data_IF_817279515507
#
_entry.id   IF_817279515507
#
_cell.length_a   1.000
_cell.length_b   1.000
_cell.length_c   1.000
_cell.angle_alpha   90.00
_cell.angle_beta   90.00
_cell.angle_gamma   90.00
#
_symmetry.space_group_name_H-M   'P 1'
#
loop_
_entity.id
_entity.type
_entity.pdbx_description
1 polymer ?
#
# COMPACT_ATOMS: atom_id res chain seq x y z
N UNK A 1 35.10 17.95 -41.12
CA UNK A 1 34.66 16.91 -40.51
C UNK A 1 34.15 17.30 -39.07
N UNK A 2 33.25 16.55 -38.66
CA UNK A 2 32.03 16.78 -37.64
C UNK A 2 32.38 15.26 -36.79
N UNK A 3 33.04 15.68 -35.50
CA UNK A 3 32.72 14.35 -34.52
C UNK A 3 31.81 14.13 -34.09
N UNK A 4 31.39 12.75 -33.96
CA UNK A 4 30.08 12.04 -33.65
C UNK A 4 29.74 12.60 -32.29
N UNK A 5 28.30 13.49 -31.56
CA UNK A 5 28.51 14.08 -30.31
C UNK A 5 28.02 12.31 -29.99
N UNK A 6 29.30 11.64 -29.03
CA UNK A 6 28.42 10.52 -28.40
C UNK A 6 27.04 10.21 -27.59
N UNK A 7 26.16 9.13 -27.62
CA UNK A 7 25.64 9.15 -27.34
C UNK A 7 25.40 9.34 -25.54
N UNK A 8 24.49 10.15 -25.14
CA UNK A 8 24.37 10.66 -23.40
C UNK A 8 24.93 9.13 -22.72
N UNK A 9 26.06 9.16 -22.00
CA UNK A 9 26.41 7.95 -21.61
C UNK A 9 25.58 8.17 -20.20
N UNK A 10 24.56 6.59 -20.34
CA UNK A 10 23.72 6.13 -19.14
C UNK A 10 24.69 6.19 -18.53
N UNK A 11 24.09 7.20 -17.12
CA UNK A 11 24.61 7.36 -15.91
C UNK A 11 24.24 5.95 -15.24
N UNK A 12 25.60 5.13 -15.23
CA UNK A 12 25.46 4.23 -13.79
C UNK A 12 24.54 4.47 -12.45
N UNK A 13 23.51 3.75 -12.50
CA UNK A 13 22.90 4.46 -11.64
C UNK A 13 23.21 3.92 -10.31
N UNK A 14 24.15 4.52 -9.53
CA UNK A 14 24.80 3.73 -8.41
C UNK A 14 23.51 4.32 -7.16
N UNK A 15 22.81 2.76 -7.02
CA UNK A 15 22.08 2.77 -6.17
C UNK A 15 22.80 2.38 -4.75
N UNK A 16 22.45 3.57 -3.78
CA UNK A 16 22.71 3.12 -2.25
C UNK A 16 22.34 1.95 -1.93
N UNK A 17 23.60 1.05 -1.14
CA UNK A 17 22.84 0.11 -0.07
C UNK A 17 21.22 -0.25 0.41
N UNK A 18 20.96 1.01 0.87
CA UNK A 18 19.87 1.44 1.41
C UNK A 18 18.57 1.17 1.07
N UNK A 19 18.43 1.85 -0.41
CA UNK A 19 18.15 1.69 -1.64
C UNK A 19 17.82 0.63 -2.19
N UNK A 20 18.93 -0.05 -2.57
CA UNK A 20 18.79 -1.55 -3.00
C UNK A 20 17.91 -2.60 -2.40
N UNK A 21 18.39 -2.55 -0.77
CA UNK A 21 17.50 -3.08 0.15
C UNK A 21 16.04 -2.67 0.24
N UNK A 22 15.74 -1.59 -0.14
CA UNK A 22 13.80 -1.27 -0.16
C UNK A 22 13.25 -1.56 -1.30
N UNK A 23 14.26 -1.90 -2.40
CA UNK A 23 13.70 -2.36 -3.34
C UNK A 23 13.22 -3.80 -3.59
N UNK A 24 14.66 -4.53 -3.12
CA UNK A 24 14.46 -6.06 -3.05
C UNK A 24 13.09 -6.26 -1.77
N UNK A 25 12.89 -5.45 -0.83
CA UNK A 25 11.66 -5.33 -0.16
C UNK A 25 10.28 -5.17 -0.69
N UNK A 26 10.29 -4.48 -1.46
CA UNK A 26 9.37 -3.61 -2.01
C UNK A 26 8.89 -4.84 -3.04
N UNK A 27 9.54 -5.20 -3.80
CA UNK A 27 9.24 -6.57 -4.48
C UNK A 27 9.25 -7.80 -3.82
N UNK A 28 9.16 -8.11 -2.72
CA UNK A 28 8.38 -8.85 -1.78
C UNK A 28 9.82 -9.89 -1.24
N UNK A 29 11.15 -9.97 -1.28
CA UNK A 29 12.01 -10.27 -0.83
C UNK A 29 12.21 -10.16 0.29
N UNK A 30 12.24 -11.59 1.04
CA UNK A 30 12.39 -11.70 2.62
C UNK A 30 13.72 -11.44 3.13
N UNK A 31 13.44 -10.51 4.40
CA UNK A 31 14.70 -10.15 5.10
C UNK A 31 15.75 -11.07 5.23
N UNK A 32 15.41 -12.21 5.90
CA UNK A 32 16.45 -13.74 5.51
C UNK A 32 16.94 -13.46 4.28
N UNK A 33 16.30 -13.41 3.12
CA UNK A 33 16.84 -13.90 1.74
C UNK A 33 17.83 -12.55 1.39
N UNK A 34 17.60 -11.65 1.87
CA UNK A 34 18.11 -10.09 1.34
C UNK A 34 19.61 -10.26 2.43
N UNK A 35 19.31 -10.56 3.38
CA UNK A 35 20.85 -11.03 4.48
C UNK A 35 21.80 -12.06 3.87
N UNK A 36 21.07 -12.78 3.47
CA UNK A 36 22.09 -13.87 2.97
C UNK A 36 22.80 -13.53 1.80
N UNK A 37 22.10 -12.70 0.60
CA UNK A 37 22.29 -11.91 -0.83
C UNK A 37 23.51 -11.55 -0.53
N UNK A 38 23.26 -10.41 0.62
CA UNK A 38 24.19 -9.40 0.75
C UNK A 38 25.43 -9.87 1.21
N UNK A 39 25.37 -10.80 2.23
CA UNK A 39 26.95 -11.58 2.93
C UNK A 39 27.31 -12.56 1.66
N UNK A 40 26.60 -13.43 0.59
CA UNK A 40 27.43 -13.97 -0.46
C UNK A 40 27.77 -12.93 -1.31
N UNK A 41 27.19 -11.43 -2.02
CA UNK A 41 27.87 -10.50 -3.29
C UNK A 41 28.80 -9.82 -2.57
N UNK A 42 28.84 -8.96 -1.16
CA UNK A 42 29.24 -7.86 -0.66
C UNK A 42 30.18 -8.20 0.38
N UNK A 43 30.40 -9.28 1.03
CA UNK A 43 30.92 -10.35 2.40
C UNK A 43 30.45 -9.20 3.21
N UNK A 44 29.18 -8.46 3.17
CA UNK A 44 29.18 -7.85 4.45
C UNK A 44 27.77 -8.66 5.62
N UNK A 45 28.14 -8.41 6.65
CA UNK A 45 27.24 -8.97 7.48
C UNK A 45 26.18 -8.17 7.83
N UNK A 46 24.85 -8.24 7.26
CA UNK A 46 23.83 -7.48 7.81
C UNK A 46 23.01 -8.76 7.99
N UNK A 47 22.64 -8.89 9.77
CA UNK A 47 21.30 -9.63 9.69
C UNK A 47 19.86 -8.94 9.66
N UNK A 48 19.42 -10.03 9.68
CA UNK A 48 17.66 -9.70 8.99
C UNK A 48 17.10 -8.41 9.74
N UNK A 49 17.39 -8.77 10.81
CA UNK A 49 17.14 -7.76 12.41
C UNK A 49 17.60 -6.33 12.14
N UNK A 50 18.85 -5.95 11.70
CA UNK A 50 19.68 -4.68 11.05
C UNK A 50 18.52 -4.51 9.54
N UNK A 51 18.09 -5.34 8.83
CA UNK A 51 17.80 -4.77 7.48
C UNK A 51 16.22 -4.36 8.04
N UNK A 52 15.64 -4.91 8.77
CA UNK A 52 14.60 -4.38 9.02
C UNK A 52 14.47 -3.52 9.75
N UNK A 53 15.53 -2.87 10.70
CA UNK A 53 15.35 -1.42 11.27
C UNK A 53 15.96 -0.44 10.27
N UNK A 54 16.53 -0.64 9.28
CA UNK A 54 16.78 -0.14 7.88
C UNK A 54 15.60 0.39 7.44
N UNK A 55 14.91 -0.71 7.19
CA UNK A 55 13.78 -0.58 6.24
C UNK A 55 12.29 0.24 7.63
N UNK A 56 12.83 0.44 8.42
CA UNK A 56 11.99 1.07 10.06
C UNK A 56 11.85 3.06 8.98
N UNK A 57 12.87 3.27 8.33
CA UNK A 57 12.21 4.56 7.55
C UNK A 57 10.99 4.70 6.95
N UNK A 58 10.73 3.76 6.32
CA UNK A 58 9.82 3.58 5.40
C UNK A 58 8.87 3.73 6.07
N UNK A 59 8.26 3.63 6.98
CA UNK A 59 7.15 3.61 8.30
C UNK A 59 7.06 5.09 8.33
N UNK A 60 8.06 5.74 8.47
CA UNK A 60 7.54 7.49 8.38
C UNK A 60 6.95 7.82 7.06
N UNK A 61 7.49 7.79 5.72
CA UNK A 61 6.80 7.56 4.70
C UNK A 61 5.47 7.15 4.38
N UNK A 62 4.69 6.00 5.08
CA UNK A 62 3.66 5.24 5.06
C UNK A 62 2.41 5.96 5.85
N UNK A 63 3.56 6.61 7.31
CA UNK A 63 2.72 7.70 7.98
C UNK A 63 2.28 9.00 6.82
N UNK A 64 3.76 9.36 6.72
CA UNK A 64 3.18 10.70 5.87
C UNK A 64 2.24 10.55 4.87
N UNK A 65 2.00 9.85 3.56
CA UNK A 65 1.09 9.14 3.25
C UNK A 65 -0.42 8.86 3.04
N UNK A 66 -0.17 8.21 4.12
CA UNK A 66 -1.80 8.12 4.94
C UNK A 66 -2.45 9.16 5.79
N UNK A 67 -1.28 10.26 6.04
CA UNK A 67 -2.02 11.47 6.71
C UNK A 67 -2.30 12.67 5.53
N UNK A 68 -1.65 12.00 4.28
CA UNK A 68 -1.75 13.63 3.15
C UNK A 68 -3.45 13.93 3.04
N UNK A 69 -3.11 15.09 2.73
CA UNK A 69 -4.51 15.92 2.24
C UNK A 69 -4.99 14.81 0.76
N UNK A 70 -6.18 14.37 0.93
CA UNK A 70 -6.59 13.94 -0.10
C UNK A 70 -7.23 14.97 -0.99
N UNK A 71 -6.24 15.85 -2.00
CA UNK A 71 -6.34 16.52 -3.09
C UNK A 71 -7.56 16.56 -4.27
N UNK A 72 -8.64 17.24 -4.41
CA UNK A 72 -9.50 17.25 -5.78
C UNK A 72 -10.74 16.68 -4.93
N UNK A 73 -11.51 16.87 -5.82
CA UNK A 73 -12.91 16.07 -5.96
C UNK A 73 -12.75 14.88 -6.82
N UNK A 74 -12.72 13.71 -6.16
CA UNK A 74 -12.86 11.94 -6.33
C UNK A 74 -14.32 12.38 -7.53
N UNK A 75 -14.68 11.52 -8.65
CA UNK A 75 -15.57 11.43 -9.41
C UNK A 75 -16.51 10.22 -8.94
N UNK A 76 -15.40 9.38 -8.47
CA UNK A 76 -15.94 8.30 -7.95
C UNK A 76 -15.14 7.61 -6.70
N UNK A 77 -15.50 6.75 -5.94
CA UNK A 77 -14.89 5.71 -5.28
C UNK A 77 -15.36 4.24 -5.39
N UNK A 78 -14.45 3.41 -5.84
CA UNK A 78 -14.60 2.07 -5.11
C UNK A 78 -13.81 1.34 -4.05
N UNK A 79 -14.57 0.52 -3.38
CA UNK A 79 -14.00 0.16 -2.12
C UNK A 79 -13.94 -1.35 -2.46
N UNK A 80 -12.58 -1.92 -2.18
CA UNK A 80 -12.28 -3.19 -2.74
C UNK A 80 -11.76 -3.65 -1.44
N UNK A 81 -11.91 -4.86 -1.06
CA UNK A 81 -11.57 -6.04 0.23
C UNK A 81 -10.37 -6.88 -0.28
N UNK A 82 -10.15 -7.31 0.80
CA UNK A 82 -8.91 -8.43 0.72
C UNK A 82 -8.38 -9.02 2.24
N UNK A 83 -8.31 -10.53 2.43
CA UNK A 83 -8.26 -11.05 3.27
C UNK A 83 -6.29 -11.35 3.24
N UNK A 84 -5.53 -10.66 4.35
CA UNK A 84 -4.51 -10.77 4.39
C UNK A 84 -3.93 -11.73 5.57
N UNK A 85 -2.94 -12.57 5.69
CA UNK A 85 -2.52 -13.76 6.68
C UNK A 85 -1.44 -12.34 7.52
N UNK A 86 -2.36 -12.17 8.61
CA UNK A 86 -1.20 -11.59 9.31
C UNK A 86 -1.06 -12.71 11.02
N UNK A 87 0.09 -12.18 11.13
CA UNK A 87 0.78 -12.87 12.23
C UNK A 87 0.82 -12.06 13.75
N UNK A 88 0.16 -12.03 14.20
CA UNK A 88 -0.10 -11.09 15.88
C UNK A 88 0.65 -11.92 16.95
N UNK A 89 -0.34 -12.65 17.47
CA UNK A 89 -0.34 -13.76 18.47
C UNK A 89 0.16 -14.92 18.23
N UNK A 90 -1.11 -15.55 17.00
CA UNK A 90 -1.46 -16.04 16.39
C UNK A 90 -1.59 -15.98 14.70
N UNK A 91 -1.26 -16.59 13.72
CA UNK A 91 -1.70 -16.49 12.18
C UNK A 91 -3.06 -16.35 11.96
N UNK A 92 -3.92 -15.56 11.77
CA UNK A 92 -5.14 -15.29 10.90
C UNK A 92 -5.24 -14.71 9.89
N UNK A 93 -6.60 -14.87 8.84
CA UNK A 93 -6.67 -13.95 7.39
C UNK A 93 -7.88 -12.74 8.75
N UNK A 94 -6.96 -11.53 8.30
CA UNK A 94 -7.67 -10.36 8.44
C UNK A 94 -8.43 -9.47 7.37
N UNK A 95 -8.76 -8.84 6.92
CA UNK A 95 -9.57 -8.21 6.26
C UNK A 95 -8.49 -6.65 6.02
N UNK A 96 -8.29 -6.21 5.06
CA UNK A 96 -7.83 -5.40 4.46
C UNK A 96 -8.99 -4.60 3.47
N UNK A 97 -8.89 -3.54 4.00
CA UNK A 97 -10.26 -2.41 3.13
C UNK A 97 -9.09 -1.57 2.52
N UNK A 98 -9.34 -1.08 1.36
CA UNK A 98 -8.70 -0.44 0.09
C UNK A 98 -9.63 0.33 -0.41
N UNK A 99 -9.68 1.81 -0.67
CA UNK A 99 -10.18 3.03 -1.08
C UNK A 99 -9.75 3.38 -2.32
N UNK A 100 -10.27 2.94 -3.85
CA UNK A 100 -9.40 3.60 -4.74
C UNK A 100 -10.62 4.38 -5.21
N UNK A 101 -9.74 5.81 -5.70
CA UNK A 101 -10.90 6.55 -6.10
C UNK A 101 -10.40 7.24 -7.52
N UNK A 102 -10.93 7.49 -8.14
CA UNK A 102 -11.11 7.96 -9.72
C UNK A 102 -11.39 9.62 -9.70
N UNK A 103 -10.07 10.33 -9.85
CA UNK A 103 -10.15 11.54 -10.54
C UNK A 103 -10.95 12.01 -11.29
N UNK A 104 -11.29 13.47 -11.81
CA UNK A 104 -12.20 13.81 -13.06
C UNK A 104 -11.19 13.50 -14.05
N UNK A 105 -10.12 14.05 -14.07
CA UNK A 105 -8.93 13.56 -15.32
C UNK A 105 -8.99 11.85 -15.51
N UNK A 106 -9.60 11.12 -14.35
CA UNK A 106 -9.67 9.70 -15.05
C UNK A 106 -8.55 8.80 -14.22
N UNK A 107 -7.53 9.18 -13.82
CA UNK A 107 -6.67 9.42 -13.12
C UNK A 107 -7.11 8.37 -11.89
N UNK A 108 -6.58 7.02 -11.85
CA UNK A 108 -7.20 5.98 -10.60
C UNK A 108 -5.68 6.31 -9.57
N UNK A 109 -5.93 6.26 -8.07
CA UNK A 109 -5.54 7.21 -6.53
C UNK A 109 -5.74 5.93 -5.59
N UNK A 110 -5.10 5.31 -5.15
CA UNK A 110 -5.17 4.23 -3.57
C UNK A 110 -5.13 5.65 -3.14
N UNK A 111 -6.66 6.16 -2.46
CA UNK A 111 -6.87 6.92 -1.15
C UNK A 111 -6.93 6.54 0.31
N UNK A 112 -7.20 5.39 0.47
CA UNK A 112 -6.38 5.21 1.91
C UNK A 112 -6.43 3.63 1.48
N UNK A 113 -5.83 3.24 2.81
CA UNK A 113 -6.00 1.65 3.51
C UNK A 113 -6.06 0.99 4.49
N UNK A 114 -7.21 0.24 5.32
CA UNK A 114 -7.31 -0.25 6.50
C UNK A 114 -7.33 -1.50 7.29
N UNK A 115 -6.69 -1.97 8.09
CA UNK A 115 -6.57 -3.43 8.97
C UNK A 115 -7.46 -3.63 10.08
N UNK A 116 -9.01 -3.63 10.02
CA UNK A 116 -10.30 -3.06 10.61
C UNK A 116 -10.12 -4.95 11.68
N UNK A 117 -8.99 -5.63 11.80
CA UNK A 117 -9.17 -6.96 12.79
C UNK A 117 -9.78 -7.94 12.18
N UNK A 118 -9.71 -9.15 13.60
CA UNK A 118 -10.07 -10.26 13.08
C UNK A 118 -12.10 -10.22 13.05
N UNK A 119 -12.49 -9.31 13.12
CA UNK A 119 -14.05 -9.15 13.39
C UNK A 119 -14.56 -9.62 12.01
N UNK A 120 -14.27 -9.58 10.82
CA UNK A 120 -14.35 -10.03 9.65
C UNK A 120 -14.63 -8.90 8.98
N UNK A 121 -15.30 -9.02 7.61
CA UNK A 121 -16.00 -7.64 6.90
C UNK A 121 -17.01 -7.10 7.61
N UNK A 122 -17.13 -6.27 7.65
CA UNK A 122 -18.78 -5.34 7.99
C UNK A 122 -18.81 -4.07 7.22
N UNK A 123 -20.26 -3.41 7.20
CA UNK A 123 -20.74 -2.38 6.14
C UNK A 123 -20.35 -1.05 7.65
N UNK A 124 -20.13 -1.33 8.77
CA UNK A 124 -19.48 -0.63 9.74
C UNK A 124 -18.09 -0.28 9.34
N UNK A 125 -17.43 -1.45 9.69
CA UNK A 125 -16.05 -1.10 8.99
C UNK A 125 -15.52 0.01 7.73
N UNK A 126 -16.70 -0.41 6.68
CA UNK A 126 -16.34 0.34 5.47
C UNK A 126 -16.94 1.72 5.68
N UNK A 127 -17.99 1.95 6.14
CA UNK A 127 -18.09 3.56 7.05
C UNK A 127 -17.19 4.30 7.58
N UNK A 128 -16.43 3.49 8.62
CA UNK A 128 -15.39 4.26 9.10
C UNK A 128 -14.16 4.41 8.26
N UNK A 129 -13.67 3.83 7.35
CA UNK A 129 -13.33 4.04 6.10
C UNK A 129 -13.55 5.05 5.52
N UNK A 130 -14.54 5.15 4.96
CA UNK A 130 -14.72 6.36 4.19
C UNK A 130 -15.23 7.86 4.63
N UNK A 131 -15.77 8.33 5.99
CA UNK A 131 -15.70 8.83 6.94
C UNK A 131 -13.98 9.36 7.33
N UNK A 132 -13.04 8.62 7.63
CA UNK A 132 -11.78 9.38 7.27
C UNK A 132 -11.08 9.67 6.31
N UNK A 133 -11.51 9.02 5.24
CA UNK A 133 -11.03 9.44 3.78
C UNK A 133 -11.94 10.91 3.41
N UNK A 134 -12.83 11.00 4.05
CA UNK A 134 -13.96 12.00 3.67
C UNK A 134 -13.28 13.36 4.63
N UNK A 135 -12.44 13.11 6.02
CA UNK A 135 -12.29 13.72 6.81
C UNK A 135 -10.73 14.21 5.98
N UNK A 136 -10.12 13.30 5.26
CA UNK A 136 -8.63 13.76 4.84
C UNK A 136 -9.19 14.62 3.11
N UNK A 137 -10.25 14.97 3.14
CA UNK A 137 -10.50 15.90 2.30
C UNK A 137 -10.91 15.58 0.61
N UNK A 138 -10.98 14.11 0.64
CA UNK A 138 -11.79 13.41 -0.23
C UNK A 138 -13.56 13.79 -0.66
N UNK A 139 -13.81 15.14 -0.90
CA UNK A 139 -15.25 15.28 -1.60
C UNK A 139 -15.61 14.73 -2.73
N UNK A 140 -16.78 14.62 -3.41
CA UNK A 140 -17.36 13.57 -4.54
C UNK A 140 -18.78 12.84 -4.25
N UNK A 141 -18.82 12.99 -5.64
CA UNK A 141 -20.40 12.81 -5.33
C UNK A 141 -20.50 11.32 -5.51
N UNK A 142 -21.82 11.15 -4.89
CA UNK A 142 -22.41 9.27 -4.66
C UNK A 142 -21.61 8.33 -4.68
N UNK A 143 -21.29 7.73 -3.51
CA UNK A 143 -20.95 6.58 -2.63
C UNK A 143 -21.31 5.51 -3.21
N UNK A 144 -20.98 5.19 -4.27
CA UNK A 144 -21.57 3.99 -5.34
C UNK A 144 -20.95 2.70 -4.67
N UNK A 145 -21.37 2.59 -3.20
CA UNK A 145 -20.85 1.27 -2.79
C UNK A 145 -21.80 -0.06 -3.73
N UNK A 146 -21.20 -0.93 -4.42
CA UNK A 146 -21.01 -2.13 -5.08
C UNK A 146 -21.12 -2.76 -4.04
N UNK A 147 -21.77 -3.74 -3.32
CA UNK A 147 -21.17 -4.66 -2.38
C UNK A 147 -20.37 -5.56 -3.09
N UNK A 148 -19.25 -6.27 -2.52
CA UNK A 148 -17.86 -6.73 -2.78
C UNK A 148 -18.41 -8.24 -2.62
N UNK A 149 -18.09 -9.07 -4.28
CA UNK A 149 -18.66 -10.09 -4.61
C UNK A 149 -18.08 -10.73 -3.38
N UNK A 150 -18.94 -12.08 -2.62
CA UNK A 150 -18.17 -12.75 -1.98
C UNK A 150 -18.50 -13.15 -0.80
N UNK A 151 -19.77 -12.14 -0.30
CA UNK A 151 -20.59 -12.01 1.24
C UNK A 151 -21.27 -13.37 0.67
N UNK A 152 -21.00 -14.15 1.65
CA UNK A 152 -22.17 -15.72 1.29
C UNK A 152 -23.44 -15.26 2.27
N UNK A 153 -24.46 -15.14 1.23
CA UNK A 153 -25.79 -14.47 2.10
C UNK A 153 -25.86 -15.14 3.25
N UNK A 154 -26.39 -13.81 4.12
CA UNK A 154 -27.40 -14.14 5.64
C UNK A 154 -27.45 -12.83 5.64
N UNK A 155 -28.89 -12.56 5.92
CA UNK A 155 -29.61 -11.31 6.27
C UNK A 155 -29.49 -10.21 5.53
N UNK A 156 -30.38 -10.16 4.56
CA UNK A 156 -31.25 -8.75 3.95
C UNK A 156 -32.46 -8.24 5.07
N UNK A 157 -32.02 -7.22 5.79
CA UNK A 157 -32.31 -6.38 6.64
C UNK A 157 -32.38 -4.91 5.94
N UNK A 158 -33.75 -4.57 4.68
CA UNK A 158 -33.74 -3.63 4.31
C UNK A 158 -33.55 -2.20 4.75
N UNK A 159 -32.75 -1.66 4.42
CA UNK A 159 -32.64 0.33 5.10
C UNK A 159 -33.88 0.76 4.12
N UNK A 160 -34.55 1.93 4.34
CA UNK A 160 -35.78 2.22 3.97
C UNK A 160 -35.19 3.13 2.94
#
# INVERSE_FOLDING_TARGET
>A
MSIPRSSPYRKRASLELSEAILALYAVGVSTRKISAFLEEVYGAFYSSQSISRLLEVTQEQVKAWRERPLGEECYAVFPEGTFLSIRRRKTAKEPMYVALGIKPDGRREILGFWLVGAEGESFRNWEECLRTSNDAGCKGADLHYRQPFGVGGGDQEDLP
#
